data_IF_816384477855
#
_entry.id   IF_816384477855
#
_cell.length_a   1.000
_cell.length_b   1.000
_cell.length_c   1.000
_cell.angle_alpha   90.00
_cell.angle_beta   90.00
_cell.angle_gamma   90.00
#
_symmetry.space_group_name_H-M   'P 1'
#
loop_
_entity.id
_entity.type
_entity.pdbx_description
1 polymer ?
#
# COMPACT_ATOMS: atom_id res chain seq x y z
N UNK A 1 -34.69 -16.99 36.77
CA UNK A 1 -33.76 -16.28 36.26
C UNK A 1 -32.55 -15.23 36.73
N UNK A 2 -31.53 -15.29 36.85
CA UNK A 2 -30.72 -13.91 37.65
C UNK A 2 -30.42 -13.30 35.62
N UNK A 3 -30.60 -12.13 35.78
CA UNK A 3 -30.32 -11.18 33.95
C UNK A 3 -28.85 -11.24 33.66
N UNK A 4 -28.67 -11.79 32.43
CA UNK A 4 -27.19 -11.87 32.05
C UNK A 4 -26.21 -11.15 32.09
N UNK A 5 -26.69 -9.74 32.81
CA UNK A 5 -25.57 -8.73 33.07
C UNK A 5 -25.17 -8.73 34.27
N UNK A 6 -26.19 -9.30 35.33
CA UNK A 6 -25.51 -9.61 36.92
C UNK A 6 -24.21 -10.68 36.38
N UNK A 7 -24.15 -11.67 36.09
CA UNK A 7 -23.42 -12.69 36.03
C UNK A 7 -22.33 -11.91 34.93
N UNK A 8 -22.03 -11.50 34.28
CA UNK A 8 -20.91 -10.67 33.61
C UNK A 8 -20.36 -10.03 34.30
N UNK A 9 -21.11 -9.06 35.31
CA UNK A 9 -20.34 -7.99 36.56
C UNK A 9 -19.18 -8.84 37.47
N UNK A 10 -20.40 -9.88 37.85
CA UNK A 10 -19.47 -11.10 38.68
C UNK A 10 -18.12 -11.58 38.32
N UNK A 11 -17.96 -12.04 36.89
CA UNK A 11 -16.80 -12.57 36.32
C UNK A 11 -16.04 -11.68 36.75
N UNK A 12 -16.25 -10.77 35.93
CA UNK A 12 -15.07 -9.75 35.45
C UNK A 12 -14.72 -9.00 36.81
N UNK A 13 -14.97 -8.85 38.38
CA UNK A 13 -14.64 -8.38 39.00
C UNK A 13 -13.80 -9.93 39.97
N UNK A 14 -14.38 -11.04 39.63
CA UNK A 14 -13.47 -11.97 40.60
C UNK A 14 -11.90 -12.31 39.51
N UNK A 15 -12.28 -11.59 38.33
CA UNK A 15 -11.02 -12.12 37.26
C UNK A 15 -9.54 -10.83 37.81
N UNK A 16 -10.35 -9.71 37.98
CA UNK A 16 -9.80 -8.65 38.57
C UNK A 16 -9.19 -8.60 40.02
N UNK A 17 -9.38 -9.73 40.61
CA UNK A 17 -8.90 -9.77 41.98
C UNK A 17 -7.79 -10.69 41.43
N UNK A 18 -7.79 -11.67 40.76
CA UNK A 18 -6.82 -12.32 40.42
C UNK A 18 -5.45 -12.27 39.54
N UNK A 19 -5.59 -10.95 38.97
CA UNK A 19 -4.92 -10.10 37.80
C UNK A 19 -4.05 -9.18 38.92
N UNK A 20 -4.24 -9.13 40.29
CA UNK A 20 -3.51 -8.15 41.44
C UNK A 20 -1.84 -8.16 40.51
N UNK A 21 -1.30 -9.44 40.61
CA UNK A 21 0.35 -9.31 41.01
C UNK A 21 1.07 -9.52 39.14
N UNK A 22 -0.21 -9.32 38.19
CA UNK A 22 0.15 -8.67 37.17
C UNK A 22 -0.21 -7.41 36.45
N UNK A 23 -0.83 -6.19 37.40
CA UNK A 23 -0.83 -5.25 37.48
C UNK A 23 -0.16 -4.03 37.02
N UNK A 24 1.13 -4.16 36.94
CA UNK A 24 2.73 -3.65 36.33
C UNK A 24 2.27 -3.93 35.15
N UNK A 25 2.42 -5.26 34.86
CA UNK A 25 2.48 -5.78 33.31
C UNK A 25 1.03 -5.00 32.96
N UNK A 26 0.18 -5.27 33.27
CA UNK A 26 -0.84 -4.62 32.11
C UNK A 26 -1.01 -3.03 32.05
N UNK A 27 -0.46 -2.25 32.89
CA UNK A 27 -0.15 -1.36 32.63
C UNK A 27 0.95 -0.75 31.13
N UNK A 28 2.02 -1.03 31.68
CA UNK A 28 2.92 -1.79 30.51
C UNK A 28 2.32 -1.87 29.21
N UNK A 29 1.69 -2.71 28.77
CA UNK A 29 1.04 -3.47 28.13
C UNK A 29 0.34 -2.65 27.46
N UNK A 30 -0.76 -1.73 28.39
CA UNK A 30 -1.45 -0.63 28.12
C UNK A 30 -1.00 0.36 27.52
N UNK A 31 -0.07 0.91 28.15
CA UNK A 31 1.39 2.33 27.38
C UNK A 31 1.81 1.42 26.22
N UNK A 32 2.03 0.55 25.25
CA UNK A 32 3.03 -0.01 24.49
C UNK A 32 1.46 -0.01 23.57
N UNK A 33 0.66 -0.78 23.71
CA UNK A 33 -0.65 -0.98 22.99
C UNK A 33 -0.99 0.69 22.57
N UNK A 34 -1.33 1.56 23.66
CA UNK A 34 -1.37 2.67 23.35
C UNK A 34 -0.37 3.86 22.35
N UNK A 35 0.45 3.34 22.90
CA UNK A 35 2.13 3.92 21.85
C UNK A 35 2.01 3.60 20.43
N UNK A 36 2.07 2.39 20.54
CA UNK A 36 1.90 1.45 19.24
C UNK A 36 0.55 1.98 18.41
N UNK A 37 -0.61 1.97 19.16
CA UNK A 37 -1.64 2.70 18.09
C UNK A 37 -1.74 4.02 17.18
N UNK A 38 -1.46 5.18 18.74
CA UNK A 38 -0.80 6.55 18.50
C UNK A 38 0.12 6.48 16.93
N UNK A 39 1.17 5.66 17.28
CA UNK A 39 1.87 5.69 16.26
C UNK A 39 1.80 4.99 15.10
N UNK A 40 0.70 3.44 15.28
CA UNK A 40 -0.03 3.33 13.97
C UNK A 40 -1.09 4.13 12.98
N UNK A 41 -1.95 5.19 14.04
CA UNK A 41 -2.59 6.28 13.79
C UNK A 41 -2.06 7.54 12.83
N UNK A 42 -0.88 7.58 13.41
CA UNK A 42 0.32 8.58 12.85
C UNK A 42 0.71 7.98 11.41
N UNK A 43 1.20 6.60 11.31
CA UNK A 43 1.84 6.05 10.35
C UNK A 43 0.93 5.25 9.12
N UNK A 44 -0.38 5.23 9.37
CA UNK A 44 -1.35 5.47 8.66
C UNK A 44 -0.71 6.40 7.59
N UNK A 45 0.13 7.13 7.40
CA UNK A 45 0.80 8.01 7.29
C UNK A 45 1.97 7.54 6.48
N UNK A 46 2.07 5.78 6.04
CA UNK A 46 2.99 5.25 5.04
C UNK A 46 2.65 5.91 3.49
N UNK A 47 1.68 6.30 3.45
CA UNK A 47 1.80 7.03 2.04
C UNK A 47 2.31 7.89 1.59
N UNK A 48 3.07 8.71 3.08
CA UNK A 48 3.85 9.67 3.18
C UNK A 48 5.52 9.73 2.83
N UNK A 49 6.01 8.30 3.02
CA UNK A 49 6.94 7.93 2.28
C UNK A 49 7.90 8.26 0.86
N UNK A 50 6.75 8.33 0.11
CA UNK A 50 6.93 8.50 -1.69
C UNK A 50 6.45 10.14 -1.78
N UNK A 51 5.92 10.62 -0.49
CA UNK A 51 5.30 12.00 -0.90
C UNK A 51 5.50 12.95 -0.14
N UNK A 52 6.50 12.40 1.04
CA UNK A 52 7.18 13.19 2.14
C UNK A 52 8.22 13.91 1.41
N UNK A 53 8.28 15.81 1.52
CA UNK A 53 9.24 16.57 0.77
C UNK A 53 10.97 16.31 1.42
N UNK A 54 10.73 15.88 2.68
CA UNK A 54 11.95 16.36 3.60
C UNK A 54 12.79 14.56 3.53
N UNK A 55 11.80 13.37 3.11
CA UNK A 55 12.58 12.27 3.26
C UNK A 55 13.06 12.04 1.68
N UNK A 56 12.54 12.65 0.60
CA UNK A 56 12.79 12.83 -0.82
C UNK A 56 13.16 11.67 -1.15
N UNK A 57 12.57 10.43 -1.19
CA UNK A 57 13.25 8.87 -0.98
C UNK A 57 12.82 8.45 -2.48
N UNK A 58 11.84 9.14 -3.54
CA UNK A 58 11.74 8.69 -5.35
C UNK A 58 12.64 9.62 -5.74
N UNK A 59 12.71 10.67 -5.31
CA UNK A 59 13.52 12.11 -6.16
C UNK A 59 15.28 11.11 -6.04
N UNK A 60 15.67 10.61 -4.69
CA UNK A 60 16.61 10.59 -4.09
C UNK A 60 17.29 9.38 -5.12
N UNK A 61 16.18 8.00 -5.36
CA UNK A 61 16.11 6.85 -5.31
C UNK A 61 16.61 6.87 -7.36
N UNK A 62 15.41 8.15 -8.09
CA UNK A 62 15.32 8.29 -9.30
C UNK A 62 16.45 9.26 -9.99
N UNK A 63 17.27 10.00 -9.19
CA UNK A 63 18.51 10.59 -9.50
C UNK A 63 19.27 9.50 -9.53
N UNK A 64 19.94 9.39 -8.64
CA UNK A 64 20.93 8.25 -8.10
C UNK A 64 20.54 6.89 -9.03
N UNK A 65 19.45 6.04 -9.73
CA UNK A 65 19.52 4.82 -10.46
C UNK A 65 18.26 5.30 -11.18
N UNK A 66 18.32 6.16 -12.11
CA UNK A 66 17.10 6.13 -13.39
C UNK A 66 17.08 5.30 -13.79
N UNK A 67 17.81 4.23 -14.32
CA UNK A 67 17.29 3.05 -15.21
C UNK A 67 17.13 2.07 -14.86
N UNK A 68 17.41 1.65 -13.48
CA UNK A 68 16.89 0.94 -12.67
C UNK A 68 15.22 0.46 -12.56
N UNK A 69 14.35 -0.41 -12.55
CA UNK A 69 12.95 -0.99 -12.82
C UNK A 69 12.47 -0.85 -11.51
N UNK A 70 12.98 -1.04 -10.32
CA UNK A 70 12.88 -0.51 -9.15
C UNK A 70 12.36 1.27 -8.77
N UNK A 71 13.47 1.93 -9.45
CA UNK A 71 12.94 3.68 -8.95
C UNK A 71 11.87 4.04 -10.17
N UNK A 72 11.54 3.55 -11.13
CA UNK A 72 10.40 3.40 -12.36
C UNK A 72 9.79 3.23 -11.54
N UNK A 73 9.26 1.63 -10.74
CA UNK A 73 8.15 1.28 -9.76
C UNK A 73 8.05 2.12 -8.58
N UNK A 74 9.27 2.73 -7.78
CA UNK A 74 8.88 3.93 -7.01
C UNK A 74 8.11 5.08 -7.47
N UNK A 75 8.27 5.68 -8.85
CA UNK A 75 7.39 6.56 -9.65
C UNK A 75 6.05 6.17 -9.68
N UNK A 76 5.72 4.99 -9.64
CA UNK A 76 4.36 4.45 -10.26
C UNK A 76 3.77 4.54 -8.62
N UNK A 77 4.68 4.14 -7.31
CA UNK A 77 3.60 4.12 -5.98
C UNK A 77 3.78 5.94 -5.81
N UNK A 78 4.69 6.97 -5.98
CA UNK A 78 4.36 8.55 -6.00
C UNK A 78 3.32 8.75 -7.13
N UNK A 79 2.70 8.47 -8.04
CA UNK A 79 2.22 8.78 -8.95
C UNK A 79 0.60 8.17 -8.37
N UNK A 80 0.54 7.30 -8.20
CA UNK A 80 -0.78 7.12 -7.65
C UNK A 80 -1.27 7.78 -6.19
N UNK A 81 -0.08 7.63 -5.11
CA UNK A 81 -0.26 8.06 -4.33
C UNK A 81 -0.90 9.55 -4.34
N UNK A 82 -0.35 9.90 -5.17
CA UNK A 82 -0.60 12.05 -5.60
C UNK A 82 -2.01 12.02 -6.04
N UNK A 83 -2.34 11.01 -6.90
CA UNK A 83 -3.67 10.76 -7.22
C UNK A 83 -4.77 10.75 -6.60
N UNK A 84 -4.69 9.78 -5.55
CA UNK A 84 -5.63 9.61 -4.23
C UNK A 84 -5.49 11.10 -3.14
N UNK A 85 -4.03 11.51 -3.16
CA UNK A 85 -3.96 12.93 -2.31
C UNK A 85 -4.93 14.03 -2.86
N UNK A 86 -4.37 14.22 -4.33
CA UNK A 86 -5.39 15.20 -4.88
C UNK A 86 -6.80 15.13 -5.01
N UNK A 87 -7.41 14.17 -5.07
CA UNK A 87 -8.79 13.73 -4.70
C UNK A 87 -9.42 13.70 -3.39
N UNK A 88 -8.87 12.87 -2.12
CA UNK A 88 -8.94 13.00 -0.92
C UNK A 88 -8.10 14.08 0.06
N UNK A 89 -7.12 14.45 -0.07
CA UNK A 89 -6.22 16.00 0.55
C UNK A 89 -6.30 17.11 0.05
N UNK A 90 -6.80 18.11 0.58
CA UNK A 90 -7.21 19.54 -0.33
C UNK A 90 -6.15 20.46 1.10
N UNK A 91 -5.38 21.36 0.80
CA UNK A 91 -4.26 20.64 -0.28
C UNK A 91 -3.32 19.80 -0.42
N UNK A 92 -3.11 19.71 -1.85
CA UNK A 92 -2.45 18.38 -2.21
C UNK A 92 -0.84 18.49 -1.43
N UNK A 93 -0.43 17.72 -1.97
CA UNK A 93 1.53 17.94 -1.18
C UNK A 93 1.77 18.33 -2.60
N UNK A 94 2.92 19.47 -1.83
CA UNK A 94 3.57 20.13 -3.31
C UNK A 94 4.58 19.43 -4.03
N UNK A 95 4.85 18.28 -3.73
CA UNK A 95 5.54 17.11 -4.52
C UNK A 95 4.08 16.48 -5.82
N UNK A 96 3.02 16.71 -5.51
CA UNK A 96 2.16 16.15 -6.30
C UNK A 96 1.65 16.99 -7.43
N UNK A 97 2.37 18.25 -7.07
CA UNK A 97 1.91 19.52 -8.12
C UNK A 97 2.43 18.66 -9.76
N UNK A 98 3.35 18.38 -9.89
CA UNK A 98 4.30 17.88 -10.98
C UNK A 98 3.26 16.90 -11.63
N UNK A 99 2.06 16.09 -11.29
CA UNK A 99 1.10 15.29 -11.82
C UNK A 99 -0.04 16.02 -12.26
N UNK A 100 -0.45 16.01 -14.18
CA UNK A 100 -1.10 16.19 -14.48
C UNK A 100 -2.18 14.92 -14.03
N UNK A 101 -3.21 15.70 -13.78
CA UNK A 101 -4.37 14.94 -13.35
C UNK A 101 -5.03 14.10 -14.50
N UNK A 102 -5.05 14.54 -15.79
CA UNK A 102 -5.74 14.65 -16.66
C UNK A 102 -4.70 13.46 -17.66
N UNK A 103 -3.37 13.41 -17.06
CA UNK A 103 -2.55 12.85 -18.00
C UNK A 103 -1.82 11.57 -16.63
N UNK A 104 -2.62 11.45 -15.51
CA UNK A 104 -1.63 10.18 -14.93
C UNK A 104 -1.79 9.23 -15.07
N UNK A 105 -2.86 8.73 -15.68
CA UNK A 105 -3.02 7.34 -16.26
C UNK A 105 -2.03 7.23 -17.43
N UNK A 106 -1.90 7.81 -18.23
CA UNK A 106 -0.66 8.02 -19.12
C UNK A 106 0.64 7.90 -18.71
N UNK A 107 1.02 8.47 -17.67
CA UNK A 107 2.14 8.46 -17.18
C UNK A 107 2.41 7.48 -15.97
N UNK A 108 1.61 6.65 -15.62
CA UNK A 108 1.93 5.58 -14.64
C UNK A 108 1.86 4.83 -15.57
N UNK A 109 1.46 4.52 -16.40
CA UNK A 109 1.52 3.09 -17.85
C UNK A 109 2.99 3.60 -18.22
N UNK A 110 3.56 4.75 -18.43
CA UNK A 110 5.09 4.70 -19.12
C UNK A 110 6.03 4.25 -18.20
N UNK A 111 5.73 4.69 -16.35
CA UNK A 111 6.30 4.15 -16.07
C UNK A 111 6.38 2.97 -14.96
N UNK A 112 5.47 1.75 -15.47
CA UNK A 112 5.56 0.74 -15.63
C UNK A 112 6.56 0.03 -16.56
N UNK A 113 5.52 0.24 -17.82
CA UNK A 113 6.53 0.07 -18.99
C UNK A 113 8.12 -0.18 -19.59
N UNK A 114 8.48 1.52 -18.85
CA UNK A 114 9.97 1.39 -18.69
C UNK A 114 10.52 0.48 -17.53
N UNK A 115 9.60 0.45 -16.33
CA UNK A 115 10.09 -0.29 -15.41
C UNK A 115 10.28 -1.93 -16.23
N UNK A 116 9.62 -2.55 -16.72
CA UNK A 116 9.23 -3.70 -17.22
C UNK A 116 10.48 -3.97 -18.13
N UNK A 117 10.80 -2.44 -18.90
CA UNK A 117 11.38 -2.70 -20.27
C UNK A 117 12.87 -3.09 -19.77
N UNK A 118 13.08 -2.32 -18.24
CA UNK A 118 14.51 -2.48 -17.41
C UNK A 118 15.29 -4.05 -17.63
N UNK A 119 14.14 -5.00 -18.00
CA UNK A 119 14.10 -6.43 -17.71
C UNK A 119 14.13 -7.26 -16.20
N UNK A 120 13.99 -6.54 -15.53
CA UNK A 120 13.32 -7.10 -13.76
C UNK A 120 12.41 -8.13 -13.46
N UNK A 121 13.37 -9.27 -13.44
CA UNK A 121 12.58 -10.06 -13.56
C UNK A 121 12.12 -10.90 -12.19
N UNK A 122 12.95 -9.98 -10.89
CA UNK A 122 12.44 -11.02 -9.87
C UNK A 122 11.38 -10.56 -8.78
N UNK A 123 11.13 -9.01 -9.61
CA UNK A 123 9.87 -8.62 -8.41
C UNK A 123 8.38 -8.50 -9.34
N UNK A 124 8.03 -9.66 -8.88
CA UNK A 124 6.80 -10.18 -9.19
C UNK A 124 5.34 -9.25 -8.99
N UNK A 125 5.73 -8.18 -8.10
CA UNK A 125 4.36 -7.25 -7.90
C UNK A 125 4.66 -6.06 -8.85
N UNK A 126 5.57 -6.07 -9.45
CA UNK A 126 5.77 -4.91 -10.92
C UNK A 126 4.75 -5.58 -11.97
N UNK A 127 5.06 -6.69 -12.48
CA UNK A 127 4.08 -7.19 -13.08
C UNK A 127 2.73 -7.79 -13.25
N UNK A 128 2.76 -7.78 -11.37
CA UNK A 128 0.94 -7.90 -11.30
C UNK A 128 0.05 -6.58 -11.10
N UNK A 129 0.54 -5.97 -10.55
CA UNK A 129 0.40 -4.04 -10.48
C UNK A 129 0.12 -3.60 -11.49
N UNK A 130 1.19 -3.95 -13.11
CA UNK A 130 0.80 -3.46 -14.51
C UNK A 130 -0.13 -3.93 -14.92
N UNK A 131 -0.54 -5.73 -14.57
CA UNK A 131 -1.71 -5.79 -15.35
C UNK A 131 -2.80 -5.76 -14.80
N UNK A 132 -3.40 -5.80 -12.97
CA UNK A 132 -4.07 -4.81 -12.46
C UNK A 132 -4.49 -3.40 -12.78
N UNK A 133 -3.69 -2.75 -12.88
CA UNK A 133 -3.50 -1.47 -13.75
C UNK A 133 -4.50 -1.21 -14.97
N UNK A 134 -3.30 -2.41 -16.06
CA UNK A 134 -4.07 -2.27 -17.41
C UNK A 134 -5.90 -2.69 -17.21
N UNK A 135 -6.39 -3.65 -16.19
CA UNK A 135 -7.50 -3.91 -15.93
C UNK A 135 -8.66 -2.92 -15.10
N UNK A 136 -7.93 -2.12 -14.46
CA UNK A 136 -8.62 -1.18 -13.98
C UNK A 136 -8.83 0.00 -14.64
N UNK A 137 -8.12 0.39 -15.69
CA UNK A 137 -8.40 1.53 -16.57
C UNK A 137 -8.93 1.06 -18.33
N UNK A 138 -9.52 -0.12 -17.94
CA UNK A 138 -10.14 -0.78 -19.57
C UNK A 138 -9.33 -0.55 -20.60
N UNK A 139 -7.49 -0.92 -20.29
CA UNK A 139 -6.73 -0.90 -21.36
C UNK A 139 -7.20 -1.78 -22.62
N UNK A 140 -6.87 -1.99 -24.00
CA UNK A 140 -7.22 -2.91 -24.99
C UNK A 140 -7.33 -4.36 -24.72
N UNK A 141 -7.63 -5.21 -25.20
CA UNK A 141 -8.04 -6.69 -24.62
C UNK A 141 -6.52 -7.67 -24.90
N UNK A 142 -5.99 -6.59 -25.99
CA UNK A 142 -4.08 -7.07 -26.45
C UNK A 142 -3.09 -6.83 -25.60
N UNK A 143 -3.17 -6.07 -24.73
CA UNK A 143 -2.08 -5.27 -23.77
C UNK A 143 -2.47 -5.85 -22.59
N UNK A 144 -3.63 -6.29 -21.93
CA UNK A 144 -4.16 -6.98 -20.72
C UNK A 144 -3.60 -8.52 -21.19
N UNK A 145 -3.71 -9.54 -21.89
CA UNK A 145 -3.62 -10.84 -22.20
C UNK A 145 -2.23 -10.70 -22.56
N UNK A 146 -1.33 -9.54 -23.42
CA UNK A 146 0.10 -9.45 -23.15
C UNK A 146 0.74 -9.56 -21.83
N UNK A 147 0.23 -8.78 -21.21
CA UNK A 147 0.68 -8.10 -19.73
C UNK A 147 0.46 -9.43 -18.69
N UNK A 148 -0.53 -9.88 -18.79
CA UNK A 148 -0.82 -11.74 -18.28
C UNK A 148 0.37 -12.39 -18.42
N UNK A 149 0.83 -12.59 -20.08
CA UNK A 149 1.30 -13.84 -20.48
C UNK A 149 2.26 -13.50 -20.10
N UNK A 150 3.21 -12.31 -19.88
CA UNK A 150 4.29 -11.23 -19.42
C UNK A 150 4.18 -11.89 -17.73
N UNK A 151 3.50 -11.77 -16.81
CA UNK A 151 3.44 -12.18 -15.54
C UNK A 151 3.29 -13.50 -15.51
N UNK A 152 2.64 -14.78 -16.25
CA UNK A 152 2.90 -15.80 -15.94
C UNK A 152 4.00 -16.56 -16.39
N UNK A 153 4.34 -15.82 -17.52
CA UNK A 153 6.11 -16.48 -17.69
C UNK A 153 7.27 -15.95 -17.19
N UNK A 154 7.14 -15.36 -16.05
CA UNK A 154 8.12 -14.46 -14.97
C UNK A 154 8.17 -15.28 -13.91
N UNK A 155 6.63 -15.58 -13.78
CA UNK A 155 6.36 -16.00 -11.75
C UNK A 155 5.37 -17.36 -12.47
N UNK A 156 5.32 -18.18 -12.64
CA UNK A 156 3.90 -19.65 -12.88
C UNK A 156 3.85 -19.94 -11.55
N UNK A 157 4.70 -19.86 -10.58
CA UNK A 157 4.09 -20.54 -9.47
C UNK A 157 3.28 -19.73 -8.89
N UNK A 158 3.31 -18.65 -8.99
CA UNK A 158 2.24 -17.38 -8.16
C UNK A 158 0.94 -17.83 -8.11
N UNK A 159 0.95 -17.57 -6.25
CA UNK A 159 -0.68 -17.81 -6.08
C UNK A 159 -1.56 -16.60 -6.05
N UNK A 160 -1.15 -15.52 -6.30
CA UNK A 160 -2.23 -14.38 -6.62
C UNK A 160 -3.17 -14.79 -7.68
N UNK A 161 -4.59 -14.16 -7.27
CA UNK A 161 -5.91 -14.39 -7.96
C UNK A 161 -5.62 -13.71 -9.27
N UNK A 162 -5.95 -14.17 -10.47
CA UNK A 162 -5.96 -13.61 -12.16
C UNK A 162 -6.99 -12.07 -11.81
N UNK A 163 -6.26 -11.25 -12.01
CA UNK A 163 -6.68 -9.66 -11.80
C UNK A 163 -8.11 -9.59 -13.09
N UNK A 164 -7.92 -10.31 -14.02
CA UNK A 164 -8.89 -10.33 -15.04
C UNK A 164 -10.01 -11.13 -14.60
N UNK A 165 -10.39 -11.48 -13.81
CA UNK A 165 -11.48 -12.50 -13.16
C UNK A 165 -12.25 -11.57 -11.41
N UNK A 166 -11.73 -10.71 -11.07
CA UNK A 166 -12.06 -10.19 -9.79
C UNK A 166 -12.87 -9.10 -9.75
N UNK A 167 -13.66 -8.95 -10.86
CA UNK A 167 -14.44 -8.22 -11.31
C UNK A 167 -15.95 -8.73 -11.56
N UNK A 168 -16.24 -9.41 -11.18
CA UNK A 168 -17.73 -10.27 -11.35
C UNK A 168 -18.59 -9.95 -10.20
#
# INVERSE_FOLDING_TARGET
MPPLLSQISSAIRAAWWDLRPFRLLMIVYGMTITVSVWEISQQALVVDLYLDPHANFTDALTTLYPERGESQYAKVIQAVQCAEAQQLRRPAPATCRQYNPDELVHEVRSFFERGLGTGIKHHQGLYYEYLQFLVLTKAKPADIDAAYQAWRRNFPLSSLPDPRRSRR
#
